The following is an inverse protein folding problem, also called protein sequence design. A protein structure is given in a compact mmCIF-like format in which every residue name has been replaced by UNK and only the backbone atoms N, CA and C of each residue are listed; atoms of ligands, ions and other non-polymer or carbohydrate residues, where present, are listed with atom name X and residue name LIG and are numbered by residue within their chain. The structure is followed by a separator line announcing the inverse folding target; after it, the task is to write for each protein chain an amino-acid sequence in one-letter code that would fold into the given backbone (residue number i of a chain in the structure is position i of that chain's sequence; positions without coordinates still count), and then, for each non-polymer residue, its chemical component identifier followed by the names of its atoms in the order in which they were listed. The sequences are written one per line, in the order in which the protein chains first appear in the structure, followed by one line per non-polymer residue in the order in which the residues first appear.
data_IF_652861399482
#
_entry.id   IF_652861399482
#
_cell.length_a   1.000
_cell.length_b   1.000
_cell.length_c   1.000
_cell.angle_alpha   90.00
_cell.angle_beta   90.00
_cell.angle_gamma   90.00
#
_symmetry.space_group_name_H-M   'P 1'
#
loop_
_entity.id
_entity.type
_entity.pdbx_description
1 polymer ?
#
# COMPACT_ATOMS: atom_id res chain seq x y z
N UNK A 1 0.43 -6.82 10.64
CA UNK A 1 -0.53 -5.34 11.02
C UNK A 1 -0.17 -5.15 9.52
N UNK A 2 1.12 -5.35 9.06
CA UNK A 2 1.46 -4.77 7.40
C UNK A 2 0.96 -5.69 6.08
N UNK A 3 0.89 -6.87 7.01
CA UNK A 3 0.81 -7.92 5.97
C UNK A 3 -1.40 -7.20 5.50
N UNK A 4 -2.01 -6.92 6.44
CA UNK A 4 -3.24 -6.14 6.00
C UNK A 4 -3.07 -4.93 5.05
N UNK A 5 -2.23 -4.36 4.51
CA UNK A 5 -2.10 -3.18 3.68
C UNK A 5 -1.67 -3.97 2.65
N UNK A 6 -0.54 -4.54 2.55
CA UNK A 6 -0.28 -5.30 1.04
C UNK A 6 -1.32 -5.89 0.69
N UNK A 7 -2.20 -6.90 1.37
CA UNK A 7 -2.77 -7.68 0.59
C UNK A 7 -4.68 -6.26 0.13
N UNK A 8 -4.69 -5.42 0.98
CA UNK A 8 -5.69 -4.51 0.06
C UNK A 8 -4.98 -4.04 -1.06
N UNK A 9 -4.10 -3.35 -1.03
CA UNK A 9 -3.21 -3.01 -2.22
C UNK A 9 -3.45 -3.97 -3.32
N UNK A 10 -2.66 -5.25 -3.02
CA UNK A 10 -3.58 -6.11 -4.31
C UNK A 10 -4.72 -6.05 -4.68
N UNK A 11 -5.81 -6.32 -3.28
CA UNK A 11 -6.73 -6.47 -3.68
C UNK A 11 -7.62 -5.67 -4.44
N UNK A 12 -6.88 -4.10 -4.76
CA UNK A 12 -6.91 -2.91 -4.93
C UNK A 12 -6.55 -3.03 -6.50
N UNK A 13 -5.24 -3.29 -6.51
CA UNK A 13 -4.77 -3.45 -8.29
C UNK A 13 -5.56 -4.62 -9.25
N UNK A 14 -6.01 -5.23 -8.46
CA UNK A 14 -7.35 -6.68 -8.89
C UNK A 14 -8.43 -5.84 -9.26
N UNK A 15 -8.98 -5.38 -8.84
CA UNK A 15 -9.90 -5.07 -8.83
C UNK A 15 -10.06 -3.60 -9.70
N UNK A 16 -9.20 -2.91 -10.02
CA UNK A 16 -8.58 -1.96 -11.31
C UNK A 16 -8.95 -2.43 -12.58
N UNK A 17 -7.75 -3.43 -12.64
CA UNK A 17 -7.62 -4.42 -13.72
C UNK A 17 -8.75 -5.29 -14.17
N UNK A 18 -10.05 -5.74 -13.22
CA UNK A 18 -11.21 -6.41 -13.28
C UNK A 18 -12.38 -5.51 -13.72
N UNK A 19 -11.69 -4.00 -13.90
CA UNK A 19 -13.03 -2.96 -13.50
C UNK A 19 -14.51 -3.18 -12.32
N UNK A 20 -13.93 -3.40 -11.57
CA UNK A 20 -14.58 -4.04 -10.63
C UNK A 20 -15.01 -2.39 -9.66
N UNK A 21 -16.45 -1.87 -9.37
CA UNK A 21 -16.92 -1.24 -8.50
C UNK A 21 -16.36 -1.11 -6.93
N UNK A 22 -15.91 -2.37 -6.45
CA UNK A 22 -14.91 -2.52 -5.46
C UNK A 22 -13.48 -1.58 -4.90
N UNK A 23 -13.47 -1.44 -6.62
CA UNK A 23 -12.40 -0.18 -6.31
C UNK A 23 -11.79 0.92 -5.01
N UNK A 24 -13.45 1.57 -5.52
CA UNK A 24 -13.52 3.11 -4.22
C UNK A 24 -14.29 2.49 -2.82
N UNK A 25 -14.25 1.16 -2.71
CA UNK A 25 -14.28 1.06 -1.42
C UNK A 25 -12.65 0.62 -0.81
N UNK A 26 -12.20 -0.18 -1.61
CA UNK A 26 -10.72 -0.87 -1.30
C UNK A 26 -9.84 0.86 -1.26
N UNK A 27 -10.13 1.76 -1.92
CA UNK A 27 -9.38 3.10 -1.95
C UNK A 27 -9.56 3.42 -0.58
N UNK A 28 -11.39 3.55 -0.21
CA UNK A 28 -11.19 4.27 0.74
C UNK A 28 -10.65 3.57 2.42
N UNK A 29 -10.19 1.91 2.13
CA UNK A 29 -10.08 1.00 3.22
C UNK A 29 -8.64 1.35 2.83
N UNK A 30 -7.85 1.62 1.98
CA UNK A 30 -6.30 1.74 1.86
C UNK A 30 -6.14 3.60 2.62
N UNK A 31 -6.96 4.59 2.91
CA UNK A 31 -6.82 5.65 3.67
C UNK A 31 -7.09 5.08 4.76
N UNK A 32 -7.94 4.80 4.77
CA UNK A 32 -8.11 3.88 6.98
C UNK A 32 -7.02 3.13 7.32
N UNK A 33 -6.70 2.39 6.40
CA UNK A 33 -5.63 1.67 7.02
C UNK A 33 -4.11 2.94 7.19
N UNK A 34 -3.87 3.55 6.69
CA UNK A 34 -2.81 4.91 6.14
C UNK A 34 -2.79 5.21 7.37
N UNK A 35 -4.57 5.79 7.65
CA UNK A 35 -4.32 6.73 8.99
C UNK A 35 -4.14 6.06 10.37
N UNK A 36 -4.29 4.76 10.41
CA UNK A 36 -4.46 3.41 11.48
C UNK A 36 -3.12 3.25 11.55
N UNK A 37 -1.99 3.50 10.47
CA UNK A 37 -0.50 3.11 10.46
C UNK A 37 0.01 3.66 11.77
N UNK A 38 1.12 2.45 12.55
CA UNK A 38 1.65 2.85 13.50
C UNK A 38 2.85 3.87 13.15
N UNK A 39 3.43 4.49 14.30
CA UNK A 39 4.21 5.64 14.04
C UNK A 39 5.84 5.06 13.41
N UNK A 40 5.79 3.44 13.96
CA UNK A 40 7.15 2.76 13.83
C UNK A 40 6.72 2.10 11.83
N UNK A 41 5.61 2.25 11.28
CA UNK A 41 5.63 2.02 10.01
C UNK A 41 6.58 2.61 9.29
N UNK A 42 7.50 2.58 8.26
CA UNK A 42 7.98 2.73 7.22
C UNK A 42 7.70 4.46 7.09
N UNK A 43 8.30 5.47 7.29
CA UNK A 43 8.00 7.01 6.30
C UNK A 43 7.76 6.82 4.86
N UNK A 44 8.91 6.07 3.87
CA UNK A 44 8.39 5.63 2.82
C UNK A 44 7.23 4.60 2.03
N UNK A 45 6.63 3.90 2.86
CA UNK A 45 5.53 3.64 2.31
C UNK A 45 4.30 4.43 2.75
N UNK A 46 3.91 5.50 3.97
CA UNK A 46 3.33 6.51 4.10
C UNK A 46 3.26 6.97 2.38
N UNK A 47 4.09 7.88 2.62
CA UNK A 47 4.31 8.94 0.80
C UNK A 47 4.24 7.84 -0.07
N UNK A 48 4.62 6.73 -0.25
CA UNK A 48 3.56 6.02 -1.75
C UNK A 48 2.25 6.37 -1.60
N UNK A 49 1.43 5.91 -0.25
CA UNK A 49 0.32 5.30 -0.24
C UNK A 49 -0.41 7.33 -0.12
N UNK A 50 0.15 8.37 0.26
CA UNK A 50 -0.09 9.57 0.02
C UNK A 50 -0.22 10.19 -1.59
N UNK A 51 0.70 9.70 -2.36
CA UNK A 51 0.80 9.68 -3.53
C UNK A 51 0.17 8.94 -4.53
N UNK A 52 -0.94 7.75 -4.21
CA UNK A 52 -1.77 6.73 -4.85
C UNK A 52 -0.79 5.90 -5.50
N UNK A 53 0.49 5.72 -5.32
CA UNK A 53 1.64 5.24 -6.12
C UNK A 53 1.76 3.90 -5.37
N UNK A 54 0.26 2.78 -5.29
CA UNK A 54 -0.12 1.63 -4.69
C UNK A 54 0.76 0.58 -5.42
N UNK A 55 1.12 0.49 -6.85
CA UNK A 55 2.24 -0.55 -6.66
C UNK A 55 3.78 -0.19 -6.28
N UNK A 56 4.12 0.82 -6.14
CA UNK A 56 5.60 1.48 -5.71
C UNK A 56 5.36 0.60 -4.08
N UNK A 57 4.13 1.16 -3.34
CA UNK A 57 3.56 0.65 -2.11
C UNK A 57 3.90 -0.87 -2.21
N UNK A 58 3.49 -1.66 -3.10
CA UNK A 58 3.03 -3.28 -2.84
C UNK A 58 4.94 -3.52 -3.16
N UNK A 59 5.60 -3.03 -3.93
CA UNK A 59 7.28 -2.97 -4.45
C UNK A 59 7.72 -3.12 -3.24
N UNK A 60 7.40 -2.17 -2.25
CA UNK A 60 8.06 -1.52 -0.78
C UNK A 60 7.81 -2.96 -0.13
N UNK A 61 6.82 -3.16 0.27
CA UNK A 61 6.47 -3.89 1.23
C UNK A 61 6.79 -5.31 0.75
N UNK A 62 7.06 -6.38 -0.49
CA UNK A 62 7.25 -7.32 -0.93
C UNK A 62 8.97 -7.33 -1.29
N UNK A 63 9.46 -6.08 -0.71
CA UNK A 63 11.31 -5.79 -0.78
C UNK A 63 11.78 -5.47 -1.93
N UNK A 64 10.72 -5.68 -3.15
CA UNK A 64 11.43 -5.91 -4.47
C UNK A 64 11.65 -4.02 -4.70
N UNK A 65 11.51 -3.31 -3.89
CA UNK A 65 12.41 -1.94 -4.24
C UNK A 65 13.42 -1.68 -3.63
N UNK A 66 14.25 -1.56 -4.51
CA UNK A 66 15.62 -1.64 -4.16
C UNK A 66 15.84 -0.42 -3.25
N UNK A 67 15.09 0.69 -3.51
CA UNK A 67 15.23 1.99 -2.22
C UNK A 67 15.03 1.61 -0.99
N UNK A 68 14.12 0.78 -0.66
CA UNK A 68 13.36 0.17 0.53
C UNK A 68 14.57 -0.58 1.43
N UNK A 69 15.90 -0.79 0.68
CA UNK A 69 16.86 -1.67 1.39
C UNK A 69 17.58 -0.47 3.12
N UNK A 70 17.21 -0.71 4.14
CA UNK A 70 18.26 0.16 5.11
C UNK A 70 18.96 -0.16 4.99
N UNK A 71 20.72 0.49 4.43
CA UNK A 71 21.30 0.50 4.66
C UNK A 71 22.04 0.47 6.13
N UNK A 72 22.59 -0.71 6.17
CA UNK A 72 23.17 -0.89 7.54
C UNK A 72 23.34 0.10 8.84
#
# INVERSE_FOLDING_TARGET
MTDSIHQTLTDLMAAIAAGDDRVRELISRVDELQHALPADSPPMLRHYLEKRSYAKALDFLEGRDEAAAPNC
#
